data_IF_852209735871
#
_entry.id   IF_852209735871
#
_cell.length_a   1.000
_cell.length_b   1.000
_cell.length_c   1.000
_cell.angle_alpha   90.00
_cell.angle_beta   90.00
_cell.angle_gamma   90.00
#
_symmetry.space_group_name_H-M   'P 1'
#
loop_
_entity.id
_entity.type
_entity.pdbx_description
1 polymer ?
#
# COMPACT_ATOMS: atom_id res chain seq x y z
N UNK A 1 10.24 -33.22 -58.03
CA UNK A 1 10.96 -32.76 -59.25
C UNK A 1 10.50 -31.31 -58.86
N UNK A 2 11.86 -30.53 -60.31
CA UNK A 2 12.33 -29.36 -59.79
C UNK A 2 11.33 -28.44 -61.16
N UNK A 3 11.19 -26.75 -60.21
CA UNK A 3 10.80 -26.45 -60.57
C UNK A 3 10.12 -25.59 -62.19
N UNK A 4 9.03 -24.93 -62.02
CA UNK A 4 9.76 -23.61 -62.36
C UNK A 4 8.25 -21.73 -62.58
N UNK A 5 8.75 -21.08 -62.97
CA UNK A 5 8.10 -19.82 -62.56
C UNK A 5 7.04 -19.53 -63.62
N UNK A 6 6.18 -18.43 -63.48
CA UNK A 6 5.23 -18.02 -64.45
C UNK A 6 4.89 -16.55 -64.31
N UNK A 7 5.72 -15.66 -64.15
CA UNK A 7 5.30 -14.45 -64.13
C UNK A 7 5.11 -13.55 -65.39
N UNK A 8 3.85 -13.39 -65.55
CA UNK A 8 2.83 -12.86 -67.01
C UNK A 8 3.13 -11.30 -66.86
N UNK A 9 3.71 -10.86 -67.33
CA UNK A 9 4.08 -9.04 -67.87
C UNK A 9 3.67 -8.52 -69.16
N UNK A 10 2.12 -7.90 -69.22
CA UNK A 10 1.96 -7.43 -70.68
C UNK A 10 1.36 -6.48 -70.18
N UNK A 11 2.25 -4.73 -70.37
CA UNK A 11 2.14 -4.41 -71.97
C UNK A 11 0.64 -3.53 -71.62
N UNK A 12 0.30 -2.26 -71.91
CA UNK A 12 1.52 -1.26 -72.89
C UNK A 12 0.25 -0.49 -73.52
N UNK A 13 -0.50 0.53 -73.50
CA UNK A 13 -1.02 1.71 -73.99
C UNK A 13 -1.56 1.60 -75.38
N UNK A 14 -2.74 2.73 -75.20
CA UNK A 14 -3.96 2.75 -75.95
C UNK A 14 -5.43 3.11 -76.08
N UNK A 15 -6.54 3.43 -75.63
CA UNK A 15 -7.40 4.99 -75.75
C UNK A 15 -8.50 4.31 -76.70
N UNK A 16 -9.39 3.97 -76.22
CA UNK A 16 -10.69 3.92 -77.48
C UNK A 16 -11.94 2.76 -76.91
N UNK A 17 -12.53 2.60 -75.98
CA UNK A 17 -14.13 1.92 -75.89
C UNK A 17 -14.39 2.44 -75.05
N UNK A 18 -15.57 3.05 -74.97
CA UNK A 18 -16.58 3.15 -73.85
C UNK A 18 -17.50 1.99 -73.89
N UNK A 19 -17.36 0.79 -72.78
CA UNK A 19 -18.19 0.09 -72.40
C UNK A 19 -18.25 -0.84 -70.84
N UNK A 20 -19.63 0.08 -70.84
CA UNK A 20 -20.34 -0.18 -69.14
C UNK A 20 -20.15 -1.78 -68.97
N UNK A 21 -19.96 -2.16 -68.08
CA UNK A 21 -20.47 -3.18 -67.08
C UNK A 21 -19.35 -4.19 -66.79
N UNK A 22 -18.99 -3.88 -65.66
CA UNK A 22 -19.17 -5.08 -64.65
C UNK A 22 -18.44 -4.71 -63.54
N UNK A 23 -18.96 -4.04 -62.08
CA UNK A 23 -18.08 -3.42 -60.94
C UNK A 23 -17.81 -4.70 -60.30
N UNK A 24 -16.90 -5.19 -60.21
CA UNK A 24 -16.94 -6.02 -58.88
C UNK A 24 -16.22 -5.35 -57.75
N UNK A 25 -17.02 -4.46 -56.89
CA UNK A 25 -17.06 -4.09 -55.61
C UNK A 25 -15.83 -5.60 -54.99
N UNK A 26 -14.30 -4.48 -55.16
CA UNK A 26 -13.36 -4.77 -53.72
C UNK A 26 -13.77 -3.76 -53.04
N UNK A 27 -14.34 -4.40 -51.82
CA UNK A 27 -14.61 -3.75 -50.29
C UNK A 27 -13.20 -3.95 -50.65
N UNK A 28 -12.13 -2.47 -50.64
CA UNK A 28 -11.04 -2.50 -49.84
C UNK A 28 -11.61 -1.55 -48.11
N UNK A 29 -11.78 -3.01 -47.77
CA UNK A 29 -11.58 -2.17 -45.82
C UNK A 29 -10.26 -1.39 -45.36
N UNK A 30 -10.36 -0.41 -45.69
CA UNK A 30 -9.20 0.25 -45.33
C UNK A 30 -9.73 0.78 -44.32
N UNK A 31 -8.56 -0.14 -42.73
CA UNK A 31 -8.96 0.14 -41.56
C UNK A 31 -8.16 1.49 -41.83
N UNK A 32 -8.64 2.83 -41.51
CA UNK A 32 -8.35 3.95 -40.97
C UNK A 32 -8.11 4.05 -39.73
N UNK A 33 -6.92 3.40 -38.59
CA UNK A 33 -6.66 3.45 -37.58
C UNK A 33 -6.53 4.89 -37.71
N UNK A 34 -7.39 5.56 -36.83
CA UNK A 34 -7.01 7.33 -36.46
C UNK A 34 -6.35 7.07 -35.09
N UNK A 35 -5.09 6.59 -34.84
CA UNK A 35 -4.33 6.69 -33.38
C UNK A 35 -4.30 8.52 -33.28
N UNK A 36 -5.28 9.05 -32.69
CA UNK A 36 -5.01 9.96 -31.67
C UNK A 36 -4.22 10.37 -30.14
N UNK A 37 -3.08 10.63 -30.40
CA UNK A 37 -1.88 10.83 -29.48
C UNK A 37 -2.57 12.21 -28.92
N UNK A 38 -3.13 12.09 -27.39
CA UNK A 38 -3.26 13.28 -26.99
C UNK A 38 -2.27 13.82 -26.13
N UNK A 39 -1.53 14.41 -26.49
CA UNK A 39 -0.45 15.20 -26.22
C UNK A 39 -0.82 15.31 -24.44
N UNK A 40 0.02 14.73 -23.51
CA UNK A 40 -0.14 14.82 -21.83
C UNK A 40 -1.20 16.24 -21.54
N UNK A 41 -2.40 16.18 -21.75
CA UNK A 41 -2.63 17.48 -21.55
C UNK A 41 -3.72 17.42 -19.87
N UNK A 42 -3.35 18.15 -18.67
CA UNK A 42 -4.18 18.20 -17.76
C UNK A 42 -5.84 18.17 -17.88
N UNK A 43 -6.38 18.25 -18.89
CA UNK A 43 -7.07 19.08 -19.26
C UNK A 43 -8.17 17.60 -20.18
N UNK A 44 -7.30 16.47 -20.42
CA UNK A 44 -7.91 15.49 -21.11
C UNK A 44 -9.28 15.08 -20.73
N UNK A 45 -10.11 14.49 -21.94
CA UNK A 45 -11.49 13.91 -21.75
C UNK A 45 -11.76 13.18 -20.71
N UNK A 46 -11.03 12.24 -20.21
CA UNK A 46 -10.82 11.45 -19.12
C UNK A 46 -9.32 11.83 -17.95
N UNK A 47 -9.95 11.94 -17.11
CA UNK A 47 -8.63 12.35 -15.63
C UNK A 47 -8.97 11.05 -15.12
N UNK A 48 -7.56 11.17 -14.65
CA UNK A 48 -6.89 9.89 -13.56
C UNK A 48 -6.42 10.15 -12.30
N UNK A 49 -6.69 9.71 -11.35
CA UNK A 49 -6.36 10.18 -10.22
C UNK A 49 -6.40 8.99 -9.18
N UNK A 50 -5.26 8.76 -8.16
CA UNK A 50 -4.89 7.99 -6.88
C UNK A 50 -5.88 8.92 -6.08
N UNK A 51 -7.35 8.61 -5.70
CA UNK A 51 -7.58 9.32 -4.25
C UNK A 51 -6.92 8.94 -3.12
N UNK A 52 -7.14 9.86 -1.69
CA UNK A 52 -6.42 9.46 -0.64
C UNK A 52 -7.42 9.43 0.23
N UNK A 53 -7.71 8.11 0.94
CA UNK A 53 -8.97 8.82 1.85
C UNK A 53 -10.37 8.22 1.43
N UNK A 54 -11.03 8.31 1.79
CA UNK A 54 -12.52 8.04 1.56
C UNK A 54 -13.02 9.30 1.04
N UNK A 55 -14.27 9.84 0.38
CA UNK A 55 -14.17 11.58 0.08
C UNK A 55 -14.44 12.38 1.05
N UNK A 56 -14.96 11.63 2.40
CA UNK A 56 -15.44 12.78 3.70
C UNK A 56 -14.00 12.68 4.52
N UNK A 57 -13.30 11.68 4.54
CA UNK A 57 -12.11 11.73 5.10
C UNK A 57 -11.19 12.89 5.21
N UNK A 58 -10.52 13.49 6.41
CA UNK A 58 -10.11 14.39 6.45
C UNK A 58 -8.45 14.62 6.21
N UNK A 59 -7.94 13.32 5.55
CA UNK A 59 -7.19 12.77 4.27
C UNK A 59 -7.41 12.98 3.11
N UNK A 60 -8.60 13.43 2.66
CA UNK A 60 -9.01 13.49 1.23
C UNK A 60 -7.76 15.07 0.60
N UNK A 61 -7.18 14.35 -0.49
CA UNK A 61 -5.86 14.69 -0.89
C UNK A 61 -6.24 15.21 -2.74
N UNK A 62 -6.42 16.91 -3.07
CA UNK A 62 -6.86 16.99 -4.23
C UNK A 62 -5.97 16.52 -5.39
N UNK A 63 -6.60 16.87 -6.71
CA UNK A 63 -6.23 16.55 -8.03
C UNK A 63 -4.98 17.02 -8.74
N UNK A 64 -3.42 17.76 -7.44
CA UNK A 64 -2.71 18.16 -8.09
C UNK A 64 -1.24 18.18 -6.75
N UNK A 65 -1.75 17.27 -6.05
CA UNK A 65 -1.11 16.74 -5.05
C UNK A 65 0.27 14.85 -5.95
N UNK A 66 1.26 15.62 -5.46
CA UNK A 66 2.05 14.48 -5.98
C UNK A 66 1.66 13.11 -5.91
N UNK A 67 1.82 11.78 -6.26
CA UNK A 67 1.19 10.22 -6.24
C UNK A 67 2.58 10.23 -5.34
N UNK A 68 3.26 10.62 -4.38
CA UNK A 68 4.52 9.79 -3.63
C UNK A 68 4.05 9.26 -2.08
N UNK A 69 4.16 8.36 -1.56
CA UNK A 69 4.48 8.26 -0.40
C UNK A 69 3.31 8.57 0.74
N UNK A 70 2.61 7.60 0.59
CA UNK A 70 1.32 7.23 1.91
C UNK A 70 1.76 6.25 2.31
N UNK A 71 1.64 6.22 3.89
CA UNK A 71 1.63 5.30 4.52
C UNK A 71 0.41 4.67 4.76
N UNK A 72 0.77 3.27 4.19
CA UNK A 72 -0.79 2.17 4.60
C UNK A 72 -0.68 1.32 5.51
N UNK A 73 -1.24 0.50 6.25
CA UNK A 73 -0.96 -0.36 7.10
C UNK A 73 -2.30 -2.08 6.27
N UNK A 74 -2.14 -2.88 6.84
CA UNK A 74 -2.47 -3.92 6.12
C UNK A 74 -4.13 -4.04 6.76
N UNK A 75 -4.97 -4.16 5.47
CA UNK A 75 -6.66 -4.21 5.74
C UNK A 75 -7.06 -2.98 5.53
N UNK A 76 -5.61 -2.10 5.30
CA UNK A 76 -6.58 -0.26 4.71
C UNK A 76 -7.08 -0.90 2.92
N UNK A 77 -8.22 0.02 3.05
CA UNK A 77 -8.69 -0.27 1.61
C UNK A 77 -8.64 1.56 0.91
N UNK A 78 -7.02 0.98 -0.19
CA UNK A 78 -7.12 2.09 -1.06
C UNK A 78 -7.33 1.84 -2.13
N UNK A 79 -7.67 3.55 -2.80
CA UNK A 79 -8.15 3.71 -4.07
C UNK A 79 -7.50 3.23 -5.10
N UNK A 80 -6.72 2.40 -6.11
CA UNK A 80 -6.01 2.37 -7.35
C UNK A 80 -5.78 3.61 -8.69
N UNK A 81 -6.68 3.62 -9.07
CA UNK A 81 -7.53 4.84 -9.82
C UNK A 81 -8.79 4.98 -9.82
N UNK A 82 -8.62 6.29 -9.86
CA UNK A 82 -10.40 6.78 -10.08
C UNK A 82 -10.09 7.70 -11.79
N UNK A 83 -11.35 7.11 -12.74
CA UNK A 83 -11.18 7.68 -13.84
C UNK A 83 -12.50 8.57 -13.80
N UNK A 84 -12.50 9.85 -14.22
CA UNK A 84 -13.20 10.66 -14.07
C UNK A 84 -13.90 11.15 -16.08
N UNK A 85 -15.16 11.26 -15.94
CA UNK A 85 -15.65 12.06 -17.25
C UNK A 85 -15.80 12.98 -17.64
N UNK A 86 -14.66 13.80 -18.62
CA UNK A 86 -14.58 15.07 -18.48
C UNK A 86 -15.26 15.69 -20.00
N UNK A 87 -16.40 14.81 -20.61
CA UNK A 87 -16.87 15.19 -21.49
C UNK A 87 -18.08 16.58 -20.71
N UNK A 88 -18.42 16.78 -22.40
CA UNK A 88 -19.30 17.93 -22.13
C UNK A 88 -20.27 18.02 -22.50
N UNK A 89 -21.23 16.69 -23.39
CA UNK A 89 -22.48 16.44 -23.75
C UNK A 89 -23.01 14.91 -23.16
N UNK A 90 -24.25 14.52 -23.77
CA UNK A 90 -24.47 13.08 -23.28
C UNK A 90 -23.88 11.63 -23.59
N UNK A 91 -22.56 11.91 -23.89
CA UNK A 91 -21.34 11.02 -24.08
C UNK A 91 -21.11 9.80 -22.99
N UNK A 92 -21.19 9.04 -22.80
CA UNK A 92 -20.68 8.06 -21.55
C UNK A 92 -19.76 7.03 -22.18
N UNK A 93 -18.83 6.72 -20.87
CA UNK A 93 -17.74 6.10 -20.77
C UNK A 93 -17.93 5.32 -19.60
N UNK A 94 -17.39 3.49 -20.11
CA UNK A 94 -17.39 2.79 -18.90
C UNK A 94 -15.84 1.82 -18.73
N UNK A 95 -15.92 1.83 -17.72
CA UNK A 95 -14.50 1.28 -17.62
C UNK A 95 -15.04 -0.57 -17.70
N UNK A 96 -14.09 -1.08 -18.35
CA UNK A 96 -14.11 -2.31 -18.97
C UNK A 96 -13.40 -3.26 -18.69
N UNK A 97 -11.84 -2.93 -18.43
CA UNK A 97 -11.04 -3.94 -17.45
C UNK A 97 -9.52 -3.11 -17.14
N UNK A 98 -9.00 -3.73 -16.21
CA UNK A 98 -7.67 -3.31 -14.89
C UNK A 98 -6.95 -4.29 -15.23
N UNK A 99 -5.55 -3.50 -15.19
CA UNK A 99 -4.40 -4.88 -15.27
C UNK A 99 -3.74 -4.55 -14.61
N UNK A 100 -3.07 -4.47 -13.46
CA UNK A 100 -2.26 -4.20 -12.59
C UNK A 100 -0.93 -5.47 -12.28
N UNK A 101 -0.29 -4.21 -13.37
CA UNK A 101 1.14 -4.84 -13.89
C UNK A 101 2.66 -5.02 -11.93
N UNK A 102 2.10 -4.46 -11.39
CA UNK A 102 2.98 -4.51 -10.20
C UNK A 102 2.22 -3.94 -9.26
N UNK A 103 2.97 -4.14 -8.20
CA UNK A 103 2.38 -4.36 -6.90
C UNK A 103 1.23 -4.58 -5.92
N UNK A 104 -0.06 -5.97 -6.94
CA UNK A 104 -0.47 -6.94 -6.95
C UNK A 104 -0.11 -7.90 -5.57
N UNK A 105 1.12 -7.86 -5.61
CA UNK A 105 1.86 -9.01 -4.26
C UNK A 105 0.98 -8.55 -2.92
N UNK A 106 1.33 -6.95 -2.89
CA UNK A 106 0.63 -6.70 -1.59
C UNK A 106 -0.69 -6.14 -1.11
N UNK A 107 -1.42 -6.78 -2.36
CA UNK A 107 -3.23 -6.41 -2.07
C UNK A 107 -4.02 -7.39 -2.12
N UNK A 108 -4.84 -7.56 -1.70
CA UNK A 108 -5.92 -8.70 -1.74
C UNK A 108 -6.58 -8.93 -2.75
N UNK A 109 -6.09 -10.14 -3.13
CA UNK A 109 -6.73 -10.44 -4.75
C UNK A 109 -8.35 -10.39 -4.74
N UNK A 110 -8.71 -11.03 -3.84
CA UNK A 110 -10.63 -10.96 -3.76
C UNK A 110 -11.06 -10.00 -3.13
N UNK A 111 -10.33 -8.86 -2.92
CA UNK A 111 -10.99 -7.61 -2.08
C UNK A 111 -11.02 -6.41 -3.54
N UNK A 112 -10.97 -6.85 -4.46
CA UNK A 112 -11.09 -5.91 -5.73
C UNK A 112 -12.37 -5.10 -6.31
N UNK A 113 -12.50 -3.83 -6.13
CA UNK A 113 -14.04 -3.50 -6.25
C UNK A 113 -14.02 -2.07 -6.90
N UNK A 114 -15.14 -2.30 -7.65
CA UNK A 114 -15.55 -0.92 -9.19
C UNK A 114 -16.74 -0.36 -8.75
N UNK A 115 -16.44 1.22 -7.87
CA UNK A 115 -17.55 1.71 -7.88
C UNK A 115 -17.83 2.96 -8.51
N UNK A 116 -19.05 3.36 -9.00
CA UNK A 116 -19.24 4.13 -9.51
C UNK A 116 -20.17 5.18 -8.98
N UNK A 117 -19.69 6.40 -9.19
CA UNK A 117 -20.85 7.64 -8.70
C UNK A 117 -21.01 8.52 -9.99
N UNK A 118 -22.63 9.33 -9.76
CA UNK A 118 -23.04 10.01 -10.84
C UNK A 118 -23.05 11.02 -10.79
N UNK A 119 -22.97 12.02 -11.59
CA UNK A 119 -22.99 13.72 -11.28
C UNK A 119 -24.47 13.83 -10.36
N UNK A 120 -25.39 13.45 -10.85
CA UNK A 120 -26.42 13.67 -9.81
C UNK A 120 -26.90 12.72 -8.84
N UNK A 121 -26.15 12.06 -8.53
CA UNK A 121 -26.11 11.09 -7.08
C UNK A 121 -26.06 12.06 -5.90
N UNK A 122 -26.60 11.68 -4.55
CA UNK A 122 -26.55 12.07 -3.72
C UNK A 122 -24.73 12.15 -3.30
N UNK A 123 -24.38 13.20 -2.24
CA UNK A 123 -23.08 13.70 -1.81
C UNK A 123 -22.12 12.22 -1.88
N UNK A 124 -22.72 11.08 -1.36
CA UNK A 124 -22.07 10.14 -1.12
C UNK A 124 -21.97 8.79 -1.77
N UNK A 125 -23.43 8.91 -2.71
CA UNK A 125 -23.63 7.42 -3.07
C UNK A 125 -22.63 7.15 -4.62
N UNK A 126 -22.54 6.06 -3.82
CA UNK A 126 -21.66 5.08 -4.51
C UNK A 126 -22.40 3.97 -5.06
N UNK A 127 -22.39 3.41 -6.11
CA UNK A 127 -22.83 1.39 -6.77
C UNK A 127 -21.78 1.15 -7.16
N UNK A 128 -21.96 -0.44 -6.96
CA UNK A 128 -21.18 -1.30 -7.23
C UNK A 128 -21.29 -1.54 -8.94
N UNK A 129 -20.14 -2.00 -9.46
CA UNK A 129 -20.29 -2.02 -10.64
C UNK A 129 -19.10 -3.97 -11.30
N UNK A 130 -20.33 -4.45 -11.16
CA UNK A 130 -20.00 -5.98 -11.47
C UNK A 130 -18.88 -6.48 -12.56
N UNK A 131 -19.00 -5.23 -13.83
CA UNK A 131 -18.71 -5.59 -14.89
C UNK A 131 -17.46 -5.96 -15.63
N UNK A 132 -16.31 -5.60 -14.22
CA UNK A 132 -15.44 -4.44 -14.88
C UNK A 132 -14.49 -6.00 -14.75
N UNK A 133 -13.51 -6.60 -15.50
CA UNK A 133 -12.68 -7.67 -15.29
C UNK A 133 -11.39 -7.02 -15.28
N UNK A 134 -10.56 -7.62 -14.16
CA UNK A 134 -9.54 -7.23 -12.97
C UNK A 134 -8.80 -8.67 -12.96
N UNK A 135 -7.72 -8.22 -13.36
CA UNK A 135 -6.39 -9.37 -13.96
C UNK A 135 -4.82 -8.12 -13.39
N UNK A 136 -4.28 -9.42 -12.90
CA UNK A 136 -2.94 -9.22 -12.19
C UNK A 136 -1.89 -9.41 -13.42
N UNK A 137 -0.47 -9.11 -12.98
CA UNK A 137 0.27 -8.82 -14.12
C UNK A 137 0.69 -8.69 -15.39
N UNK A 138 0.74 -9.38 -16.33
CA UNK A 138 1.05 -8.84 -17.65
C UNK A 138 0.12 -9.22 -18.56
N UNK A 139 -1.27 -10.40 -17.68
CA UNK A 139 -2.00 -10.62 -18.75
C UNK A 139 -2.89 -9.49 -18.93
N UNK A 140 -3.59 -8.69 -20.29
CA UNK A 140 -4.75 -8.24 -20.49
C UNK A 140 -5.73 -8.83 -19.97
N UNK A 141 -6.62 -7.66 -19.56
CA UNK A 141 -7.95 -8.23 -18.86
C UNK A 141 -8.90 -8.89 -20.33
N UNK A 142 -9.63 -9.33 -20.43
CA UNK A 142 -10.94 -9.58 -21.63
C UNK A 142 -11.83 -8.43 -21.21
N UNK A 143 -11.71 -7.42 -22.08
CA UNK A 143 -12.36 -6.35 -22.16
C UNK A 143 -14.28 -6.56 -22.38
N UNK A 144 -14.94 -6.27 -21.71
CA UNK A 144 -16.53 -6.17 -22.33
C UNK A 144 -16.73 -5.40 -23.58
N UNK A 145 -17.05 -5.95 -24.66
CA UNK A 145 -16.83 -5.47 -25.79
C UNK A 145 -17.92 -4.59 -26.44
N UNK A 146 -19.29 -4.27 -25.37
CA UNK A 146 -20.19 -3.43 -25.31
C UNK A 146 -20.47 -3.49 -23.83
N UNK A 147 -20.05 -2.25 -23.59
CA UNK A 147 -21.06 -1.63 -21.80
C UNK A 147 -22.61 -1.12 -22.12
N UNK A 148 -23.40 -1.80 -20.99
CA UNK A 148 -24.41 -1.53 -21.51
C UNK A 148 -24.38 -0.15 -20.48
N UNK A 149 -23.96 -0.14 -19.78
CA UNK A 149 -23.86 1.15 -18.71
C UNK A 149 -22.47 1.83 -18.69
N UNK A 150 -22.52 3.02 -17.93
CA UNK A 150 -21.24 3.48 -17.66
C UNK A 150 -21.67 4.82 -17.30
N UNK A 151 -20.52 6.28 -17.23
CA UNK A 151 -21.07 7.38 -16.13
C UNK A 151 -20.69 8.37 -17.49
N UNK A 152 -21.31 9.61 -17.54
CA UNK A 152 -21.63 10.40 -18.59
C UNK A 152 -20.78 11.89 -17.69
N UNK A 153 -20.68 13.15 -18.21
CA UNK A 153 -20.24 14.27 -17.71
C UNK A 153 -20.18 14.12 -16.07
N UNK A 154 -18.74 14.96 -15.83
CA UNK A 154 -18.87 15.08 -14.17
C UNK A 154 -19.00 13.54 -13.44
N UNK A 155 -19.63 12.35 -13.94
CA UNK A 155 -19.43 11.00 -13.34
C UNK A 155 -18.29 10.47 -13.38
N UNK A 156 -18.19 9.20 -12.41
CA UNK A 156 -16.56 8.73 -12.37
C UNK A 156 -16.81 7.27 -11.81
N UNK A 157 -15.81 6.47 -12.32
CA UNK A 157 -15.66 5.04 -11.36
C UNK A 157 -14.28 5.40 -10.95
N UNK A 158 -13.94 4.35 -9.56
CA UNK A 158 -13.19 4.14 -8.98
C UNK A 158 -12.91 3.06 -8.91
N UNK A 159 -11.59 1.90 -9.12
CA UNK A 159 -11.46 1.03 -8.56
C UNK A 159 -10.55 0.78 -7.08
N UNK A 160 -11.00 0.21 -5.96
CA UNK A 160 -9.88 0.04 -4.63
C UNK A 160 -9.62 -1.53 -4.79
N UNK A 161 -8.79 -1.43 -3.80
CA UNK A 161 -8.23 -2.60 -3.35
C UNK A 161 -7.60 -2.80 -1.68
N UNK A 162 -8.45 -3.96 -0.88
CA UNK A 162 -7.36 -3.87 0.17
C UNK A 162 -6.20 -4.35 0.32
N UNK A 163 -5.36 -3.48 1.63
CA UNK A 163 -3.86 -3.72 1.67
C UNK A 163 -3.37 -4.81 2.19
N UNK A 164 -2.78 -5.93 1.49
CA UNK A 164 -2.43 -7.22 2.45
C UNK A 164 -0.65 -7.80 2.44
N UNK A 165 -0.12 -7.93 3.43
CA UNK A 165 1.32 -8.34 3.15
C UNK A 165 2.12 -7.39 3.46
N UNK A 166 2.41 -5.92 3.34
CA UNK A 166 2.41 -4.88 3.27
C UNK A 166 3.85 -4.68 4.63
N UNK A 167 5.06 -4.77 4.38
CA UNK A 167 6.27 -4.51 5.85
C UNK A 167 6.27 -3.04 6.25
N UNK A 168 6.67 -2.90 7.91
CA UNK A 168 6.60 -1.32 7.99
C UNK A 168 7.95 -0.84 7.16
N UNK A 169 7.85 0.09 6.81
CA UNK A 169 8.76 1.49 5.84
C UNK A 169 9.00 0.34 5.08
N UNK A 170 8.54 -0.50 4.28
CA UNK A 170 8.45 -1.02 2.78
C UNK A 170 7.86 -0.23 1.53
N UNK A 171 8.66 0.06 0.73
CA UNK A 171 8.21 1.17 -0.65
C UNK A 171 7.66 -0.34 -1.60
N UNK A 172 6.46 0.17 -2.29
CA UNK A 172 5.69 -0.71 -3.16
C UNK A 172 5.28 0.17 -4.27
N UNK A 173 6.31 -0.24 -5.58
CA UNK A 173 5.34 0.33 -6.53
C UNK A 173 4.16 -0.13 -7.32
N UNK A 174 2.88 0.35 -7.81
CA UNK A 174 2.19 -0.06 -8.40
C UNK A 174 1.91 0.89 -9.69
N UNK A 175 1.27 -0.32 -10.64
CA UNK A 175 1.87 0.22 -12.07
C UNK A 175 -0.05 -0.51 -12.37
N UNK A 176 -0.82 0.75 -12.91
CA UNK A 176 -2.09 0.06 -13.19
C UNK A 176 -2.78 0.63 -14.44
N UNK A 177 -2.83 -0.16 -15.57
CA UNK A 177 -3.34 0.05 -16.63
C UNK A 177 -4.92 -0.10 -16.71
N UNK A 178 -5.66 0.81 -17.10
CA UNK A 178 -7.36 0.40 -17.58
C UNK A 178 -7.36 0.72 -19.04
N UNK A 179 -8.87 0.04 -19.21
CA UNK A 179 -9.47 -0.15 -20.32
C UNK A 179 -11.05 0.50 -20.51
N UNK A 180 -11.14 2.16 -21.49
CA UNK A 180 -12.23 2.43 -21.32
C UNK A 180 -12.75 1.88 -22.48
N UNK A 181 -14.38 2.06 -22.67
CA UNK A 181 -15.20 1.79 -23.83
C UNK A 181 -16.15 2.82 -23.67
N UNK A 182 -16.77 3.50 -25.13
CA UNK A 182 -17.99 4.18 -25.21
C UNK A 182 -18.82 3.03 -25.20
N UNK A 183 -20.26 3.99 -24.36
CA UNK A 183 -21.43 3.14 -24.21
C UNK A 183 -22.29 3.61 -25.54
N UNK A 184 -22.54 2.59 -26.31
CA UNK A 184 -23.78 2.39 -27.43
C UNK A 184 -24.31 3.55 -27.07
N UNK A 185 -24.88 4.23 -28.40
CA UNK A 185 -25.33 5.28 -28.72
C UNK A 185 -25.72 6.54 -27.90
N UNK A 186 -24.25 6.79 -27.40
CA UNK A 186 -23.91 8.32 -26.82
C UNK A 186 -23.01 8.43 -27.20
N UNK A 187 -22.85 8.47 -28.48
CA UNK A 187 -21.55 9.02 -29.57
C UNK A 187 -20.42 8.79 -29.24
N UNK A 188 -19.84 7.99 -28.41
CA UNK A 188 -18.36 7.49 -28.63
C UNK A 188 -18.61 5.71 -29.32
N UNK A 189 -18.04 5.72 -30.16
CA UNK A 189 -18.11 4.37 -30.70
C UNK A 189 -16.11 3.48 -30.36
N UNK A 190 -15.90 4.56 -29.83
CA UNK A 190 -14.36 3.75 -30.03
C UNK A 190 -13.65 3.39 -28.39
N UNK A 191 -12.85 2.35 -28.55
CA UNK A 191 -12.54 1.73 -27.65
C UNK A 191 -11.21 3.14 -27.14
N UNK A 192 -11.34 3.43 -26.12
CA UNK A 192 -10.59 4.47 -25.21
C UNK A 192 -9.45 3.66 -24.27
N UNK A 193 -8.25 3.39 -25.31
CA UNK A 193 -7.20 2.59 -24.10
C UNK A 193 -7.00 3.40 -23.26
N UNK A 194 -7.13 3.32 -21.70
CA UNK A 194 -6.58 4.26 -20.36
C UNK A 194 -4.99 3.89 -20.27
N UNK A 195 -5.01 4.90 -20.18
CA UNK A 195 -3.22 5.67 -19.52
C UNK A 195 -2.89 4.35 -18.64
N UNK A 196 -1.70 4.20 -18.41
CA UNK A 196 -0.92 3.49 -17.36
C UNK A 196 -0.43 4.47 -15.81
N UNK A 197 -0.87 4.14 -14.82
CA UNK A 197 -0.83 4.71 -13.88
C UNK A 197 0.29 4.20 -12.75
N UNK A 198 1.20 5.01 -12.80
CA UNK A 198 2.21 4.60 -11.68
C UNK A 198 2.29 5.62 -10.49
N UNK A 199 2.37 4.65 -9.41
CA UNK A 199 2.27 5.28 -8.19
C UNK A 199 3.48 4.32 -6.82
N UNK A 200 3.94 4.96 -5.63
CA UNK A 200 4.06 4.27 -4.30
C UNK A 200 3.52 4.82 -3.67
N UNK A 201 3.31 2.77 -2.52
CA UNK A 201 2.28 3.34 -1.44
C UNK A 201 3.82 2.75 -0.70
N UNK A 202 3.54 2.93 0.93
CA UNK A 202 4.87 2.78 2.03
C UNK A 202 4.04 2.51 3.37
N UNK A 203 4.70 1.45 3.68
CA UNK A 203 4.06 0.08 4.86
C UNK A 203 4.43 1.71 5.74
N UNK A 204 3.12 1.47 7.00
CA UNK A 204 3.54 2.32 7.92
C UNK A 204 4.44 2.15 8.77
N UNK A 205 5.43 3.46 9.12
CA UNK A 205 6.09 2.37 10.17
C UNK A 205 5.49 2.58 11.86
N UNK A 206 5.42 0.99 12.35
CA UNK A 206 5.55 0.67 13.49
C UNK A 206 6.80 1.16 14.15
N UNK A 207 6.74 1.75 15.29
CA UNK A 207 7.49 1.78 16.27
C UNK A 207 7.50 0.35 17.09
N UNK A 208 9.05 -0.09 17.40
CA UNK A 208 9.34 -1.48 18.15
C UNK A 208 8.47 -1.16 19.16
N UNK A 209 8.40 0.40 19.78
CA UNK A 209 7.53 0.46 21.28
C UNK A 209 6.05 0.29 20.77
N UNK A 210 5.45 0.30 19.74
CA UNK A 210 4.18 -0.27 19.78
C UNK A 210 3.94 -1.28 20.31
N UNK A 211 4.64 -1.96 19.21
CA UNK A 211 4.30 -3.76 19.10
C UNK A 211 4.83 -4.15 21.07
N UNK A 212 5.46 -3.75 21.98
CA UNK A 212 5.53 -3.91 22.95
C UNK A 212 4.17 -4.89 24.39
N UNK A 213 4.14 -6.00 24.21
CA UNK A 213 3.27 -6.57 24.85
C UNK A 213 3.22 -6.22 26.55
N UNK A 214 5.08 -6.12 26.99
CA UNK A 214 5.51 -5.95 28.47
C UNK A 214 7.18 -6.69 28.24
N UNK A 215 7.18 -6.62 29.90
CA UNK A 215 8.53 -6.96 29.99
C UNK A 215 8.61 -8.85 31.09
N UNK A 216 9.80 -9.40 30.10
CA UNK A 216 9.18 -10.91 31.15
C UNK A 216 10.21 -10.54 32.09
N UNK A 217 9.87 -11.02 33.50
CA UNK A 217 11.19 -10.98 34.35
C UNK A 217 10.63 -12.52 34.86
N UNK A 218 11.78 -13.47 34.55
CA UNK A 218 12.18 -14.63 35.11
C UNK A 218 12.22 -15.13 36.45
N UNK A 219 11.75 -16.02 36.81
CA UNK A 219 11.93 -16.18 38.67
C UNK A 219 13.38 -16.52 38.66
N UNK A 220 13.85 -16.45 39.91
CA UNK A 220 15.43 -17.25 40.22
C UNK A 220 16.83 -16.27 40.31
N UNK A 221 16.44 -15.37 39.52
CA UNK A 221 17.45 -14.00 39.26
C UNK A 221 17.47 -14.23 37.47
N UNK A 222 16.62 -14.92 37.04
CA UNK A 222 16.58 -14.87 35.29
C UNK A 222 16.82 -13.44 34.87
N UNK A 223 17.12 -13.73 33.52
CA UNK A 223 17.55 -12.65 32.91
C UNK A 223 16.31 -12.25 31.94
N UNK A 224 15.69 -10.49 32.28
CA UNK A 224 14.40 -10.36 31.82
C UNK A 224 14.60 -10.06 30.24
N UNK A 225 12.97 -10.11 29.42
CA UNK A 225 13.08 -10.24 28.14
C UNK A 225 11.94 -9.29 28.06
N UNK A 226 12.24 -8.51 27.14
CA UNK A 226 11.03 -7.64 26.33
C UNK A 226 10.66 -8.04 25.54
N UNK A 227 9.16 -8.23 25.59
CA UNK A 227 8.06 -8.95 24.65
C UNK A 227 7.51 -8.16 23.80
N UNK A 228 7.66 -8.40 22.33
CA UNK A 228 6.83 -7.81 21.49
C UNK A 228 5.42 -8.74 20.97
N UNK A 229 4.55 -8.46 20.78
CA UNK A 229 3.34 -8.89 19.77
C UNK A 229 4.18 -9.55 18.41
N UNK A 230 4.95 -8.80 17.74
CA UNK A 230 5.20 -9.69 16.23
C UNK A 230 7.14 -8.84 15.89
N UNK A 231 7.27 -10.42 15.50
CA UNK A 231 8.95 -9.53 15.36
C UNK A 231 10.32 -9.95 15.60
N UNK A 232 11.46 -9.91 15.49
CA UNK A 232 12.75 -9.54 16.74
C UNK A 232 13.35 -8.11 15.68
N UNK A 233 13.55 -7.54 16.78
CA UNK A 233 13.99 -6.05 16.48
C UNK A 233 15.00 -5.32 17.21
N UNK A 234 15.27 -4.38 17.75
CA UNK A 234 16.23 -3.50 19.24
C UNK A 234 15.32 -1.85 18.79
N UNK A 235 15.29 -1.95 20.42
CA UNK A 235 15.04 -0.67 20.77
C UNK A 235 15.29 0.30 21.26
N UNK A 236 15.62 1.52 21.84
CA UNK A 236 16.69 2.02 23.06
C UNK A 236 16.29 2.15 24.22
N UNK A 237 16.45 1.70 25.32
CA UNK A 237 16.10 1.26 26.73
C UNK A 237 17.30 1.40 27.52
N UNK A 238 16.93 1.67 28.79
CA UNK A 238 17.79 1.79 30.13
C UNK A 238 17.17 0.73 31.12
N UNK A 239 18.67 0.16 31.70
CA UNK A 239 18.28 -1.00 33.10
C UNK A 239 18.72 -0.48 34.25
N UNK A 240 17.57 -0.31 35.03
CA UNK A 240 17.67 -0.59 36.58
C UNK A 240 18.18 -1.97 37.16
N UNK A 241 19.50 -1.45 38.23
CA UNK A 241 20.59 -3.35 38.23
C UNK A 241 20.47 -3.16 39.90
N UNK A 242 20.04 -4.04 40.36
CA UNK A 242 20.60 -3.94 42.07
C UNK A 242 22.12 -4.62 42.16
N UNK A 243 23.24 -4.03 42.86
CA UNK A 243 24.36 -4.08 42.75
C UNK A 243 24.33 -5.19 44.16
N UNK A 244 24.96 -6.45 44.39
CA UNK A 244 24.50 -7.49 45.02
C UNK A 244 26.36 -7.13 46.04
N UNK A 245 25.83 -6.52 47.17
CA UNK A 245 26.94 -5.72 48.05
C UNK A 245 27.79 -7.06 48.35
N UNK A 246 28.96 -7.02 48.56
CA UNK A 246 30.45 -7.53 49.04
C UNK A 246 30.39 -6.73 50.51
N UNK A 247 29.17 -7.22 51.35
CA UNK A 247 29.56 -7.29 53.40
C UNK A 247 29.18 -6.16 53.56
N UNK A 248 28.56 -4.71 52.79
CA UNK A 248 27.73 -4.07 53.95
C UNK A 248 27.17 -2.69 53.21
N UNK A 249 26.88 -2.83 51.80
CA UNK A 249 26.16 -2.10 50.98
C UNK A 249 24.88 -2.70 50.51
N UNK A 250 23.69 -2.67 51.50
CA UNK A 250 22.47 -3.16 50.86
C UNK A 250 21.90 -2.33 49.85
N UNK A 251 21.43 -3.44 49.00
CA UNK A 251 20.32 -2.58 48.39
C UNK A 251 19.70 -1.75 47.19
N UNK A 252 20.97 -0.72 47.00
CA UNK A 252 21.31 0.40 46.24
C UNK A 252 20.74 -0.55 44.77
N UNK A 253 20.41 0.63 43.75
CA UNK A 253 19.76 0.31 42.44
C UNK A 253 20.05 1.35 41.59
N UNK A 254 20.92 0.71 40.66
CA UNK A 254 21.60 2.15 39.85
C UNK A 254 20.84 1.82 38.72
N UNK A 255 20.87 2.48 37.38
CA UNK A 255 20.45 2.80 36.07
C UNK A 255 21.59 3.26 35.53
N UNK A 256 21.48 2.37 34.18
CA UNK A 256 22.53 2.43 33.04
C UNK A 256 22.19 4.04 32.20
N UNK A 257 23.04 4.10 31.65
CA UNK A 257 22.26 5.39 30.69
C UNK A 257 21.65 4.43 29.87
N UNK A 258 20.81 5.48 28.69
CA UNK A 258 20.28 4.93 27.63
C UNK A 258 21.05 4.01 26.85
N UNK A 259 20.95 3.41 25.77
CA UNK A 259 21.19 2.67 24.78
C UNK A 259 20.63 1.95 23.20
N UNK A 260 20.98 2.49 22.42
CA UNK A 260 20.01 1.45 21.31
C UNK A 260 20.62 0.47 20.93
N UNK A 261 19.90 -0.46 20.25
CA UNK A 261 20.47 -1.95 19.86
C UNK A 261 19.93 -2.70 21.02
N UNK A 262 18.90 -2.53 22.19
CA UNK A 262 18.32 -3.75 23.12
C UNK A 262 17.69 -4.45 22.08
N UNK A 263 17.64 -5.47 22.21
CA UNK A 263 17.43 -6.91 21.18
C UNK A 263 15.44 -7.21 22.38
N UNK A 264 14.97 -7.27 21.76
CA UNK A 264 13.51 -7.75 22.07
C UNK A 264 13.22 -9.37 21.73
N UNK A 265 12.77 -10.12 22.16
CA UNK A 265 12.14 -11.60 22.47
C UNK A 265 13.44 -12.18 22.98
N UNK A 266 14.46 -11.95 22.93
CA UNK A 266 15.53 -12.34 23.83
C UNK A 266 15.82 -12.39 25.23
N UNK A 267 16.68 -12.93 26.13
CA UNK A 267 17.03 -12.80 27.44
C UNK A 267 18.47 -11.51 27.36
N UNK A 268 17.98 -10.69 28.14
CA UNK A 268 18.98 -9.03 28.44
C UNK A 268 19.55 -9.32 29.35
N UNK A 269 20.84 -8.82 29.39
CA UNK A 269 22.32 -9.36 29.89
C UNK A 269 22.50 -7.28 30.22
N UNK A 270 23.39 -7.11 31.62
CA UNK A 270 24.03 -5.81 31.62
C UNK A 270 25.07 -5.32 30.67
N UNK A 271 25.73 -6.32 30.19
CA UNK A 271 26.38 -5.93 28.75
C UNK A 271 25.82 -5.45 27.63
N UNK A 272 24.34 -5.34 27.71
CA UNK A 272 23.66 -5.00 26.19
C UNK A 272 23.72 -3.62 26.83
N UNK A 273 23.49 -3.36 27.91
CA UNK A 273 23.61 -1.77 28.67
C UNK A 273 24.90 -1.43 28.65
N UNK A 274 25.69 -1.65 28.46
CA UNK A 274 27.18 -1.00 28.67
C UNK A 274 27.59 -1.42 30.12
N UNK A 275 27.28 -2.06 31.01
CA UNK A 275 28.04 -2.65 32.54
C UNK A 275 28.40 -4.18 32.19
N UNK A 276 29.48 -4.23 33.53
CA UNK A 276 29.83 -5.53 33.50
C UNK A 276 28.76 -6.61 34.18
N UNK A 277 29.19 -7.49 33.50
CA UNK A 277 27.60 -8.76 33.54
C UNK A 277 28.19 -9.92 35.24
N UNK A 278 29.01 -9.22 35.89
CA UNK A 278 29.25 -10.15 37.51
C UNK A 278 28.42 -9.76 38.40
N UNK A 279 27.50 -10.19 38.02
CA UNK A 279 26.89 -10.34 39.79
C UNK A 279 25.37 -9.27 39.94
N UNK A 280 25.21 -8.26 39.32
CA UNK A 280 23.97 -7.01 39.32
C UNK A 280 22.85 -8.26 39.03
N UNK A 281 21.76 -7.72 39.35
CA UNK A 281 20.49 -8.42 38.94
C UNK A 281 19.84 -7.38 38.09
N UNK A 282 19.00 -7.29 37.08
CA UNK A 282 18.20 -6.05 36.68
C UNK A 282 17.00 -6.27 36.85
N UNK A 283 16.74 -5.05 37.78
CA UNK A 283 15.00 -4.97 38.68
C UNK A 283 14.06 -4.33 37.62
N UNK A 284 14.53 -3.61 36.79
CA UNK A 284 13.77 -2.65 36.17
C UNK A 284 14.07 -2.31 34.50
N UNK A 285 13.27 -2.10 33.80
CA UNK A 285 13.23 -1.84 32.36
C UNK A 285 12.50 -0.98 32.18
N UNK A 286 13.47 -0.04 31.20
CA UNK A 286 12.50 1.51 30.57
C UNK A 286 13.16 1.61 29.59
N UNK A 287 11.53 2.00 28.33
CA UNK A 287 11.88 1.96 27.02
C UNK A 287 11.84 3.33 26.69
N UNK A 288 12.65 3.75 25.89
CA UNK A 288 12.11 5.07 25.20
C UNK A 288 10.82 5.05 24.68
N UNK A 289 9.82 5.93 24.68
CA UNK A 289 8.69 6.19 24.09
C UNK A 289 7.46 5.54 25.12
N UNK A 290 7.94 4.68 26.02
CA UNK A 290 7.44 4.35 27.39
C UNK A 290 7.32 4.57 28.64
N UNK A 291 5.71 5.09 28.58
CA UNK A 291 6.07 6.00 30.35
C UNK A 291 6.40 5.03 30.87
N UNK A 292 6.91 5.05 31.95
CA UNK A 292 7.69 4.93 33.24
C UNK A 292 8.53 3.48 33.22
N UNK A 293 8.65 2.58 34.28
CA UNK A 293 9.50 1.60 34.33
C UNK A 293 8.78 0.19 34.61
N UNK A 294 8.89 -0.86 34.03
CA UNK A 294 8.61 -2.29 34.36
C UNK A 294 9.77 -3.14 35.39
N UNK A 295 8.36 -3.00 36.84
CA UNK A 295 9.67 -3.47 37.60
C UNK A 295 9.74 -5.01 37.99
N UNK A 296 10.18 -5.65 38.28
CA UNK A 296 10.34 -6.87 39.04
C UNK A 296 9.88 -6.88 40.46
N UNK A 297 8.64 -7.66 40.51
CA UNK A 297 7.96 -7.61 41.41
C UNK A 297 8.59 -8.73 42.42
N UNK A 298 8.74 -9.98 42.13
CA UNK A 298 9.72 -10.91 43.14
C UNK A 298 10.47 -11.81 42.52
N UNK A 299 11.99 -11.69 43.54
CA UNK A 299 13.49 -12.35 42.61
C UNK A 299 12.72 -14.09 42.40
N UNK A 300 12.12 -14.28 43.23
CA UNK A 300 11.45 -15.99 43.11
C UNK A 300 10.22 -16.21 42.24
N UNK A 301 9.60 -15.52 41.93
CA UNK A 301 8.58 -16.18 40.92
C UNK A 301 8.94 -15.15 39.33
N UNK A 302 7.93 -16.38 38.07
CA UNK A 302 7.79 -15.26 37.22
C UNK A 302 7.00 -14.26 36.94
N UNK A 303 7.02 -13.06 36.53
CA UNK A 303 6.45 -11.69 36.39
C UNK A 303 6.27 -11.30 34.66
N UNK A 304 5.41 -11.22 34.20
CA UNK A 304 5.06 -10.30 33.26
C UNK A 304 4.52 -8.87 33.45
N UNK A 305 5.32 -7.87 33.12
CA UNK A 305 4.57 -6.67 33.73
C UNK A 305 4.01 -5.96 32.35
N UNK A 306 2.81 -6.25 31.73
CA UNK A 306 2.15 -5.84 30.55
C UNK A 306 2.42 -4.01 30.35
N UNK A 307 2.20 -3.64 29.55
CA UNK A 307 2.80 -2.24 28.88
C UNK A 307 1.58 -0.95 29.44
N UNK A 308 0.52 -1.45 30.21
CA UNK A 308 0.12 -0.68 30.97
C UNK A 308 0.03 -0.58 32.26
N UNK A 309 0.77 -1.46 32.92
CA UNK A 309 0.89 -1.63 34.41
C UNK A 309 2.83 -1.28 34.71
N UNK A 310 3.50 -0.40 34.31
CA UNK A 310 4.53 0.32 34.51
C UNK A 310 4.80 1.45 35.79
N UNK A 311 5.48 1.73 36.26
CA UNK A 311 5.52 2.85 37.57
C UNK A 311 6.39 3.59 37.28
N UNK A 312 6.69 4.83 38.40
CA UNK A 312 7.54 5.94 37.82
C UNK A 312 8.74 5.34 38.82
N UNK A 313 9.80 5.83 38.53
CA UNK A 313 11.58 5.09 39.41
C UNK A 313 11.17 5.60 40.56
N UNK A 314 10.88 6.51 41.02
CA UNK A 314 10.82 6.64 42.33
C UNK A 314 9.84 6.23 43.15
N UNK A 315 8.47 5.79 42.48
CA UNK A 315 7.64 4.87 43.31
C UNK A 315 8.42 3.69 42.90
N UNK A 316 8.67 2.72 42.07
CA UNK A 316 9.22 1.84 42.11
C UNK A 316 10.72 1.48 43.12
N UNK A 317 11.45 2.25 43.01
CA UNK A 317 12.91 2.32 44.20
C UNK A 317 12.85 3.34 45.02
N UNK A 318 12.20 4.01 45.35
CA UNK A 318 12.30 5.42 46.17
C UNK A 318 13.78 5.69 46.95
N UNK A 319 13.86 5.33 48.02
CA UNK A 319 15.64 5.84 48.68
C UNK A 319 16.42 4.88 47.87
N UNK A 320 16.52 3.97 46.97
CA UNK A 320 17.05 2.62 47.22
C UNK A 320 17.57 3.12 45.78
N UNK A 321 17.45 4.37 44.99
CA UNK A 321 17.54 4.56 43.47
C UNK A 321 19.26 5.31 44.04
N UNK A 322 20.20 4.61 43.53
CA UNK A 322 21.12 5.71 43.24
C UNK A 322 21.57 7.22 42.97
N UNK A 323 21.10 8.26 43.10
CA UNK A 323 20.86 9.37 41.94
C UNK A 323 22.12 10.03 41.55
N UNK A 324 22.90 10.38 40.57
CA UNK A 324 24.05 10.84 40.31
C UNK A 324 23.70 12.77 40.37
N UNK A 325 24.23 12.87 41.91
CA UNK A 325 24.42 14.40 42.33
C UNK A 325 25.85 14.77 41.50
#
# INVERSE_FOLDING_TARGET
MKRRRFILLLGGASSGAMGVGTGAFSSMEAERGVSVDVVGNREAFVGYYVPRGEPNDDQYVPEDAPNSGDSVKNGDRIPLVEVRSRFNKEQKISLVGVQIEQGYGVLDSESYEVKRKLPDSEEDEYEDVEHVDITEGTTEPDPIDTPENGFGPGGYERITAEVDGIGSGTEVDMVVTVTLKGVESTGIAAQLFGDTREFTITGETISTTDLISGVKFPGNSGNPQIQTTTGDGTLKARAYFRQNGNGNSSDNIERTSWTGEIPVNGPLNLRQFGEPNNGPTIVGIEIDGIDGVFVRSNKNDDNVVTHGNTVSAEQAFGNQLVTDD
#
